data_IF_722789450096
#
_entry.id   IF_722789450096
#
_cell.length_a   1.000
_cell.length_b   1.000
_cell.length_c   1.000
_cell.angle_alpha   90.00
_cell.angle_beta   90.00
_cell.angle_gamma   90.00
#
_symmetry.space_group_name_H-M   'P 1'
#
loop_
_entity.id
_entity.type
_entity.pdbx_description
1 polymer ?
#
# COMPACT_ATOMS: atom_id res chain seq x y z
N UNK A 1 4.79 -12.61 2.76
CA UNK A 1 4.02 -11.36 2.21
C UNK A 1 4.73 -11.70 0.42
N UNK A 2 3.96 -12.34 -0.34
CA UNK A 2 4.70 -12.54 -1.66
C UNK A 2 4.48 -12.07 -2.26
N UNK A 3 6.46 -11.16 -3.27
CA UNK A 3 6.10 -10.27 -4.32
C UNK A 3 6.19 -11.48 -5.58
N UNK A 4 4.64 -11.30 -6.12
CA UNK A 4 5.20 -11.69 -7.57
C UNK A 4 4.61 -10.32 -8.39
N UNK A 5 5.68 -10.56 -9.23
CA UNK A 5 5.72 -9.78 -10.13
C UNK A 5 7.00 -9.37 -10.97
N UNK A 6 8.01 -10.47 -11.80
CA UNK A 6 8.72 -10.21 -13.00
C UNK A 6 8.67 -11.75 -13.55
N UNK A 7 8.47 -11.58 -14.89
CA UNK A 7 9.51 -11.46 -16.08
C UNK A 7 8.64 -11.93 -17.03
N UNK A 8 9.15 -10.37 -18.55
CA UNK A 8 8.61 -10.97 -19.67
C UNK A 8 9.88 -10.07 -20.67
N UNK A 9 10.82 -10.60 -21.05
CA UNK A 9 11.77 -10.42 -21.97
C UNK A 9 12.06 -11.85 -22.49
N UNK A 10 11.30 -12.24 -24.15
CA UNK A 10 11.87 -11.64 -25.11
C UNK A 10 12.86 -12.69 -25.68
N UNK A 11 13.18 -13.32 -26.86
CA UNK A 11 13.90 -13.23 -27.83
C UNK A 11 13.78 -14.79 -28.29
N UNK A 12 13.57 -15.22 -30.02
CA UNK A 12 13.25 -16.39 -30.93
C UNK A 12 14.51 -16.09 -31.23
N UNK A 13 15.16 -17.59 -31.67
CA UNK A 13 15.62 -18.50 -32.69
C UNK A 13 17.44 -17.68 -33.07
N UNK A 14 18.35 -18.25 -33.80
CA UNK A 14 18.63 -19.84 -33.89
C UNK A 14 20.00 -19.96 -33.87
N UNK A 15 20.66 -21.50 -33.15
CA UNK A 15 21.91 -22.01 -33.71
C UNK A 15 21.97 -23.78 -34.19
N UNK A 16 21.97 -23.91 -35.08
CA UNK A 16 22.38 -25.23 -35.84
C UNK A 16 22.37 -26.92 -34.62
N UNK A 17 21.46 -27.27 -35.67
CA UNK A 17 21.33 -28.82 -35.04
C UNK A 17 22.59 -29.55 -35.20
N UNK A 18 22.42 -30.22 -33.25
CA UNK A 18 23.34 -31.73 -32.95
C UNK A 18 22.48 -32.39 -32.47
N UNK A 19 22.19 -33.64 -33.05
CA UNK A 19 21.75 -34.99 -32.91
C UNK A 19 21.97 -35.38 -31.32
N UNK A 20 21.86 -34.65 -29.92
CA UNK A 20 21.88 -35.94 -29.42
C UNK A 20 20.64 -36.91 -28.77
N UNK A 21 21.43 -37.20 -27.86
CA UNK A 21 20.71 -38.45 -27.46
C UNK A 21 18.88 -38.26 -27.13
N UNK A 22 18.17 -38.78 -27.34
CA UNK A 22 17.05 -38.91 -26.91
C UNK A 22 16.70 -39.00 -25.64
N UNK A 23 17.37 -38.20 -24.44
CA UNK A 23 16.74 -37.66 -23.54
C UNK A 23 15.16 -37.02 -23.21
N UNK A 24 14.01 -38.03 -23.14
CA UNK A 24 13.23 -37.80 -22.79
C UNK A 24 13.23 -36.36 -21.73
N UNK A 25 13.54 -35.14 -21.97
CA UNK A 25 12.74 -34.17 -21.15
C UNK A 25 11.40 -34.32 -20.75
N UNK A 26 11.04 -35.36 -20.23
CA UNK A 26 9.48 -34.89 -19.90
C UNK A 26 9.05 -33.80 -19.87
N UNK A 27 7.83 -32.97 -20.48
CA UNK A 27 7.46 -31.89 -20.26
C UNK A 27 7.23 -31.23 -19.04
N UNK A 28 7.94 -30.13 -18.82
CA UNK A 28 7.69 -29.93 -17.18
C UNK A 28 6.69 -29.03 -16.95
N UNK A 29 5.56 -29.31 -16.56
CA UNK A 29 4.12 -29.34 -16.52
C UNK A 29 4.38 -27.78 -16.51
N UNK A 30 3.91 -27.02 -17.45
CA UNK A 30 3.94 -25.36 -17.56
C UNK A 30 2.46 -24.93 -16.45
N UNK A 31 2.71 -25.12 -15.07
CA UNK A 31 1.63 -24.29 -14.32
C UNK A 31 1.16 -23.09 -14.95
N UNK A 32 -0.09 -22.80 -15.35
CA UNK A 32 0.03 -21.78 -15.64
C UNK A 32 -0.19 -20.65 -14.50
N UNK A 33 -0.65 -19.11 -14.17
CA UNK A 33 -0.48 -18.05 -13.46
C UNK A 33 -1.55 -18.53 -12.62
N UNK A 34 -3.13 -19.13 -13.45
CA UNK A 34 -4.71 -19.73 -12.46
C UNK A 34 -3.83 -20.82 -12.31
N UNK A 35 -3.73 -22.17 -12.40
CA UNK A 35 -3.09 -23.23 -11.36
C UNK A 35 -2.23 -22.61 -10.13
N UNK A 36 -1.09 -22.20 -10.22
CA UNK A 36 -0.55 -21.50 -9.15
C UNK A 36 -1.73 -20.53 -8.15
N UNK A 37 -2.72 -19.80 -8.81
CA UNK A 37 -3.82 -19.40 -7.90
C UNK A 37 -4.47 -20.20 -7.27
N UNK A 38 -5.17 -21.11 -7.83
CA UNK A 38 -5.52 -22.05 -7.50
C UNK A 38 -5.22 -22.91 -6.16
N UNK A 39 -3.74 -23.20 -6.46
CA UNK A 39 -3.06 -24.18 -5.47
C UNK A 39 -2.56 -23.04 -4.06
N UNK A 40 -2.47 -22.10 -4.29
CA UNK A 40 -2.47 -21.02 -2.91
C UNK A 40 -4.18 -20.60 -2.74
N UNK A 41 -4.82 -20.60 -3.30
CA UNK A 41 -6.43 -20.70 -2.92
C UNK A 41 -6.43 -21.89 -2.17
N UNK A 42 -6.56 -23.59 -2.58
CA UNK A 42 -6.06 -24.82 -1.76
C UNK A 42 -5.41 -24.56 -0.49
N UNK A 43 -4.35 -24.04 -0.70
CA UNK A 43 -3.68 -23.86 0.55
C UNK A 43 -3.59 -23.20 1.87
N UNK A 44 -5.06 -21.92 1.42
CA UNK A 44 -5.00 -21.51 2.54
C UNK A 44 -6.15 -22.28 3.71
N UNK A 45 -6.02 -21.97 4.97
CA UNK A 45 -6.33 -21.94 5.72
C UNK A 45 -8.35 -21.59 6.03
N UNK A 46 -9.07 -21.92 6.25
CA UNK A 46 -10.78 -22.02 5.92
C UNK A 46 -10.87 -20.68 6.74
N UNK A 47 -10.71 -20.09 7.69
CA UNK A 47 -11.15 -19.32 8.11
C UNK A 47 -10.24 -17.99 7.03
N UNK A 48 -9.17 -17.82 7.10
CA UNK A 48 -8.99 -16.90 5.65
C UNK A 48 -9.70 -16.60 4.39
N UNK A 49 -9.87 -17.70 3.97
CA UNK A 49 -10.88 -18.17 3.07
C UNK A 49 -12.17 -17.22 2.92
N UNK A 50 -12.61 -17.86 3.87
CA UNK A 50 -14.05 -17.07 4.80
C UNK A 50 -14.18 -15.44 4.44
N UNK A 51 -13.05 -14.98 4.61
CA UNK A 51 -12.64 -13.65 4.73
C UNK A 51 -12.53 -13.15 3.27
N UNK A 52 -11.63 -14.23 2.59
CA UNK A 52 -11.70 -13.34 1.21
C UNK A 52 -12.82 -13.31 0.46
N UNK A 53 -13.99 -14.56 0.66
CA UNK A 53 -14.54 -14.86 0.12
C UNK A 53 -16.03 -13.48 0.76
N UNK A 54 -16.15 -13.51 1.94
CA UNK A 54 -16.87 -12.13 2.57
C UNK A 54 -16.67 -10.80 1.68
N UNK A 55 -15.13 -10.43 1.93
CA UNK A 55 -14.87 -9.08 1.04
C UNK A 55 -15.38 -8.67 0.34
N UNK A 56 -15.00 -10.42 -1.22
CA UNK A 56 -15.26 -10.06 -2.11
C UNK A 56 -17.26 -10.17 -2.81
N UNK A 57 -17.82 -10.73 -1.70
CA UNK A 57 -19.30 -10.58 -1.80
C UNK A 57 -19.63 -9.16 -1.34
N UNK A 58 -18.94 -8.29 -0.28
CA UNK A 58 -19.15 -7.25 -0.58
C UNK A 58 -19.11 -6.08 -1.04
N UNK A 59 -17.76 -6.58 -1.90
CA UNK A 59 -17.34 -5.76 -3.60
C UNK A 59 -18.52 -5.60 -4.43
N UNK A 60 -19.06 -7.29 -4.41
CA UNK A 60 -19.90 -7.14 -5.61
C UNK A 60 -21.30 -6.79 -4.93
N UNK A 61 -21.45 -6.12 -3.93
CA UNK A 61 -22.82 -5.57 -3.32
C UNK A 61 -22.77 -3.94 -3.27
N UNK A 62 -21.50 -3.78 -3.92
CA UNK A 62 -21.48 -2.25 -3.66
C UNK A 62 -22.05 -1.75 -5.07
N UNK A 63 -22.10 -0.16 -5.09
CA UNK A 63 -23.00 0.15 -6.24
C UNK A 63 -21.77 0.15 -7.42
N UNK A 64 -21.70 0.41 -8.64
CA UNK A 64 -20.71 0.34 -9.47
C UNK A 64 -20.04 1.28 -9.82
N UNK A 65 -20.36 2.24 -9.17
CA UNK A 65 -19.77 3.88 -9.07
C UNK A 65 -17.89 3.36 -7.96
N UNK A 66 -18.62 2.75 -6.93
CA UNK A 66 -17.92 2.65 -5.62
C UNK A 66 -16.90 0.94 -6.35
N UNK A 67 -17.56 0.63 -6.91
CA UNK A 67 -16.96 -0.83 -7.57
C UNK A 67 -15.60 -0.07 -8.62
N UNK A 68 -15.78 0.43 -9.50
CA UNK A 68 -15.28 1.60 -10.27
C UNK A 68 -13.85 2.28 -9.74
N UNK A 69 -14.38 3.11 -8.65
CA UNK A 69 -13.16 3.78 -8.16
C UNK A 69 -12.27 2.43 -7.64
N UNK A 70 -12.58 1.81 -6.63
CA UNK A 70 -12.06 0.35 -6.16
C UNK A 70 -10.93 -0.06 -7.25
N UNK A 71 -11.58 -0.38 -8.80
CA UNK A 71 -11.06 -1.02 -9.69
C UNK A 71 -10.04 0.17 -10.31
N UNK A 72 -10.18 0.99 -10.08
CA UNK A 72 -8.94 2.44 -10.55
C UNK A 72 -7.57 2.63 -9.70
N UNK A 73 -7.99 2.15 -8.12
CA UNK A 73 -7.09 2.14 -7.21
C UNK A 73 -6.72 1.28 -7.64
N UNK A 74 -7.11 0.00 -7.74
CA UNK A 74 -5.61 -1.27 -7.33
C UNK A 74 -5.42 -1.05 -8.77
N UNK A 75 -5.55 -0.81 -10.36
CA UNK A 75 -5.13 -0.86 -11.08
C UNK A 75 -3.70 0.53 -10.98
N UNK A 76 -3.77 0.88 -10.16
CA UNK A 76 -2.86 2.81 -9.82
C UNK A 76 -1.89 1.47 -8.48
N UNK A 77 -1.95 1.13 -7.89
CA UNK A 77 -1.61 0.02 -7.25
C UNK A 77 -0.74 -0.92 -7.75
N UNK A 78 -1.39 -1.58 -8.59
CA UNK A 78 -0.41 -2.32 -8.91
C UNK A 78 0.98 -1.79 -10.32
N UNK A 79 0.69 -0.52 -10.65
CA UNK A 79 1.63 0.41 -11.63
C UNK A 79 2.93 0.71 -10.26
N UNK A 80 2.77 0.84 -8.99
CA UNK A 80 3.29 1.36 -8.19
C UNK A 80 4.86 0.30 -8.11
N UNK A 81 5.82 1.07 -7.96
CA UNK A 81 7.31 0.33 -7.51
C UNK A 81 7.34 -0.12 -6.33
N UNK A 82 8.02 -1.20 -6.31
CA UNK A 82 8.16 -2.19 -4.98
C UNK A 82 8.22 -1.20 -3.86
N UNK A 83 8.94 -0.59 -3.96
CA UNK A 83 9.74 0.61 -2.90
C UNK A 83 8.09 1.60 -2.50
N UNK A 84 7.66 2.00 -3.32
CA UNK A 84 6.20 2.45 -3.27
C UNK A 84 5.37 1.66 -2.45
N UNK A 85 4.83 0.30 -3.30
CA UNK A 85 4.23 -0.74 -2.36
C UNK A 85 4.20 -0.58 -0.94
N UNK A 86 6.00 -0.92 -0.60
CA UNK A 86 6.23 -1.15 0.64
C UNK A 86 6.32 -0.21 1.27
N UNK A 87 6.18 0.94 1.37
CA UNK A 87 5.62 2.42 1.84
C UNK A 87 4.31 2.38 2.63
N UNK A 88 3.22 2.03 1.43
CA UNK A 88 1.90 2.11 1.46
C UNK A 88 1.60 1.03 2.65
N UNK A 89 2.14 -0.07 2.39
CA UNK A 89 1.48 -1.30 3.34
C UNK A 89 2.70 -1.02 4.51
N UNK A 90 3.86 -0.31 5.11
CA UNK A 90 3.96 0.08 6.12
C UNK A 90 3.08 1.02 6.94
N UNK A 91 2.86 2.08 6.15
CA UNK A 91 1.52 2.72 6.41
C UNK A 91 0.41 2.02 6.99
N UNK A 92 -0.19 1.14 6.20
CA UNK A 92 -1.27 0.50 6.87
C UNK A 92 -0.99 -0.50 7.61
N UNK A 93 0.29 -0.77 8.18
CA UNK A 93 0.21 -1.61 9.01
C UNK A 93 0.65 -0.85 10.66
N UNK A 94 1.36 0.18 10.46
CA UNK A 94 0.84 1.11 11.30
C UNK A 94 -0.33 1.76 11.61
N UNK A 95 -1.10 1.85 10.51
CA UNK A 95 -2.17 2.60 10.85
C UNK A 95 -3.14 0.93 11.48
N UNK A 96 -3.23 0.16 11.30
CA UNK A 96 -3.74 -1.52 11.68
C UNK A 96 -3.26 -1.37 13.22
N UNK A 97 -1.73 -1.17 13.67
CA UNK A 97 -1.55 -1.49 14.58
C UNK A 97 -2.38 -0.17 15.78
N UNK A 98 -2.44 0.93 15.74
CA UNK A 98 -3.53 1.41 16.46
C UNK A 98 -4.21 1.49 16.86
N UNK A 99 -4.35 2.02 18.13
CA UNK A 99 -6.09 2.03 19.06
C UNK A 99 -7.36 2.34 18.45
N UNK A 100 -7.79 1.92 18.41
CA UNK A 100 -9.34 2.29 17.92
C UNK A 100 -9.51 3.98 17.76
N UNK A 101 -9.18 4.70 18.66
CA UNK A 101 -9.66 5.98 19.06
C UNK A 101 -8.86 6.95 17.81
N UNK A 102 -7.14 6.65 18.03
CA UNK A 102 -6.16 6.97 17.58
C UNK A 102 -6.51 6.75 15.96
N UNK A 103 -6.93 5.55 16.06
CA UNK A 103 -7.30 4.99 14.32
C UNK A 103 -8.68 6.06 13.64
N UNK A 104 -9.43 6.82 14.72
CA UNK A 104 -10.42 7.75 14.18
C UNK A 104 -9.83 8.52 13.83
N UNK A 105 -8.80 9.44 14.81
CA UNK A 105 -7.83 10.66 14.89
C UNK A 105 -7.15 10.71 13.20
N UNK A 106 -6.89 9.44 13.11
CA UNK A 106 -5.90 9.26 11.96
C UNK A 106 -6.64 9.82 10.24
N UNK A 107 -8.04 9.56 10.90
CA UNK A 107 -8.67 9.37 9.31
C UNK A 107 -9.38 11.05 9.62
N UNK A 108 -9.70 11.14 10.34
CA UNK A 108 -9.93 13.12 11.09
C UNK A 108 -9.15 13.81 10.28
N UNK A 109 -7.29 13.47 10.81
CA UNK A 109 -6.67 14.54 10.29
C UNK A 109 -6.46 14.07 8.67
N UNK A 110 -6.37 13.13 8.29
CA UNK A 110 -6.44 12.63 6.95
C UNK A 110 -7.30 13.19 5.96
N UNK A 111 -8.54 13.13 5.96
CA UNK A 111 -9.74 13.62 5.54
C UNK A 111 -9.67 15.00 5.22
N UNK A 112 -9.23 15.58 6.60
CA UNK A 112 -9.43 17.48 6.75
C UNK A 112 -7.73 17.56 5.78
N UNK A 113 -6.65 17.07 5.45
CA UNK A 113 -5.92 17.52 4.77
C UNK A 113 -6.25 17.18 3.43
N UNK A 114 -6.77 16.33 3.04
CA UNK A 114 -7.27 15.76 1.66
C UNK A 114 -8.11 16.75 0.80
N UNK A 115 -8.87 17.48 1.89
CA UNK A 115 -9.77 18.74 1.65
C UNK A 115 -9.36 19.94 1.75
N UNK A 116 -7.79 20.22 2.21
CA UNK A 116 -7.01 21.32 2.00
C UNK A 116 -7.23 22.21 0.27
N UNK A 117 -6.81 23.19 -0.08
CA UNK A 117 -6.46 23.17 -1.65
C UNK A 117 -4.92 22.78 -2.18
N UNK A 118 -5.08 22.94 -2.87
CA UNK A 118 -3.39 21.74 -3.27
C UNK A 118 -2.26 22.44 -2.90
N UNK A 119 -2.30 24.13 -3.32
CA UNK A 119 -0.97 24.69 -2.52
C UNK A 119 -0.83 24.60 -0.82
N UNK A 120 -2.05 24.47 -0.53
CA UNK A 120 -1.82 24.34 1.14
C UNK A 120 -1.35 22.89 1.38
N UNK A 121 -1.67 22.13 0.98
CA UNK A 121 -1.62 20.80 1.06
C UNK A 121 -0.06 20.16 0.77
N UNK A 122 1.06 21.06 -0.18
CA UNK A 122 2.27 21.37 -0.40
C UNK A 122 3.22 22.16 0.54
N UNK A 123 2.23 23.16 0.79
CA UNK A 123 3.02 23.91 2.13
C UNK A 123 3.09 23.12 3.42
N UNK A 124 1.89 22.52 4.26
CA UNK A 124 1.99 21.21 5.05
C UNK A 124 3.27 20.14 4.77
N UNK A 125 3.07 19.68 3.36
CA UNK A 125 4.07 18.56 3.42
C UNK A 125 6.10 19.01 3.68
N UNK A 126 5.82 20.40 3.09
CA UNK A 126 7.23 21.03 3.26
C UNK A 126 7.53 21.08 4.91
N UNK A 127 6.45 21.74 5.72
CA UNK A 127 6.61 21.58 6.68
C UNK A 127 6.64 20.28 8.13
N UNK A 128 6.10 19.39 7.32
CA UNK A 128 6.49 18.28 7.75
C UNK A 128 7.58 17.25 7.71
N UNK A 129 8.30 17.73 6.38
CA UNK A 129 9.26 16.95 6.03
C UNK A 129 10.35 17.91 6.62
N UNK A 130 10.13 19.11 6.72
CA UNK A 130 11.11 19.56 7.59
C UNK A 130 11.07 19.30 8.83
N UNK A 131 10.22 18.88 9.90
CA UNK A 131 9.95 18.29 11.04
C UNK A 131 10.36 17.06 11.17
N UNK A 132 10.45 16.13 10.27
CA UNK A 132 10.88 14.33 9.75
C UNK A 132 12.09 14.83 9.66
N UNK A 133 13.06 15.74 9.23
CA UNK A 133 14.86 16.16 8.92
C UNK A 133 15.58 16.21 10.65
N UNK A 134 14.49 17.23 11.38
CA UNK A 134 14.88 17.34 12.52
C UNK A 134 15.44 16.36 13.61
N UNK A 135 16.23 16.47 14.51
CA UNK A 135 16.80 15.48 15.81
C UNK A 135 15.68 15.12 16.20
N UNK A 136 15.54 14.29 17.39
CA UNK A 136 14.15 13.73 17.98
C UNK A 136 13.81 14.87 19.28
N UNK A 137 14.65 15.58 19.33
CA UNK A 137 14.30 16.74 20.73
C UNK A 137 13.91 18.05 20.09
N UNK A 138 14.92 18.49 19.40
CA UNK A 138 14.54 19.40 18.17
C UNK A 138 13.06 19.33 17.80
N UNK A 139 12.70 18.26 17.28
CA UNK A 139 11.65 18.15 16.74
C UNK A 139 10.46 18.01 17.57
N UNK A 140 10.84 17.70 19.10
CA UNK A 140 9.88 17.80 20.04
C UNK A 140 9.54 19.21 20.72
N UNK A 141 10.86 20.16 20.68
CA UNK A 141 10.73 21.59 21.04
C UNK A 141 9.85 22.33 19.91
N UNK A 142 10.21 22.01 18.80
CA UNK A 142 8.96 22.28 17.53
C UNK A 142 7.51 21.99 17.82
N UNK A 143 7.29 20.99 17.88
CA UNK A 143 5.86 20.72 17.99
C UNK A 143 5.42 21.22 19.52
N UNK A 144 6.53 21.42 20.37
CA UNK A 144 5.78 21.85 21.53
C UNK A 144 5.89 23.59 21.85
N UNK A 145 5.96 24.08 20.69
CA UNK A 145 5.97 25.49 20.62
C UNK A 145 4.79 25.78 19.69
N UNK A 146 4.44 24.96 19.18
CA UNK A 146 3.13 24.76 17.90
C UNK A 146 1.83 25.16 18.89
N UNK A 147 0.96 26.08 18.55
CA UNK A 147 -0.17 26.21 19.41
C UNK A 147 -0.96 25.14 19.13
N UNK A 148 -1.04 24.85 17.80
CA UNK A 148 -1.89 24.00 16.68
C UNK A 148 -1.65 22.54 17.61
N UNK A 149 -0.52 21.78 17.78
CA UNK A 149 -0.08 20.84 18.38
C UNK A 149 -0.57 20.40 19.53
N UNK A 150 -0.03 21.65 20.36
CA UNK A 150 -0.83 21.91 22.23
C UNK A 150 -2.21 21.59 22.27
N UNK A 151 -3.20 21.98 21.05
CA UNK A 151 -4.35 22.11 21.74
C UNK A 151 -5.28 20.69 20.48
N UNK A 152 -4.34 19.88 20.67
CA UNK A 152 -4.72 18.51 19.80
C UNK A 152 -5.69 17.89 21.54
N UNK A 153 -6.42 16.86 21.10
CA UNK A 153 -6.65 15.89 21.80
C UNK A 153 -5.38 14.39 22.44
N UNK A 154 -5.17 14.17 23.29
CA UNK A 154 -4.21 13.17 23.32
C UNK A 154 -4.03 11.88 22.15
N UNK A 155 -5.14 11.32 21.63
CA UNK A 155 -5.47 10.20 20.32
C UNK A 155 -4.89 10.77 19.52
N UNK A 156 -5.18 12.37 19.03
CA UNK A 156 -5.09 13.28 17.89
C UNK A 156 -3.35 13.47 17.83
N UNK A 157 -2.48 14.00 18.82
CA UNK A 157 -1.36 14.21 18.39
C UNK A 157 -0.83 12.66 18.68
N UNK A 158 -0.94 11.80 19.23
CA UNK A 158 -0.60 10.29 18.62
C UNK A 158 -1.13 9.98 17.21
N UNK A 159 -1.93 9.74 16.84
CA UNK A 159 -2.19 9.74 15.26
C UNK A 159 -1.28 10.47 14.44
N UNK A 160 -1.31 11.64 14.52
CA UNK A 160 -0.68 12.53 14.06
C UNK A 160 1.05 12.44 13.87
N UNK A 161 1.48 11.96 15.06
CA UNK A 161 2.85 11.41 15.31
C UNK A 161 2.69 10.42 14.35
N UNK A 162 2.75 9.52 14.33
CA UNK A 162 2.46 8.05 13.90
C UNK A 162 2.25 8.02 12.31
N UNK A 163 1.01 9.03 11.86
CA UNK A 163 0.85 9.35 10.31
C UNK A 163 2.10 10.63 10.08
N UNK A 164 2.83 11.42 10.75
CA UNK A 164 3.37 12.48 9.71
C UNK A 164 4.72 12.12 10.13
N UNK A 165 4.95 11.26 11.53
CA UNK A 165 6.59 10.95 11.41
C UNK A 165 6.65 9.54 10.58
N UNK A 166 6.17 8.84 10.64
CA UNK A 166 6.33 7.19 10.01
C UNK A 166 6.69 7.40 8.76
N UNK A 167 7.63 7.68 7.98
CA UNK A 167 8.23 7.71 6.81
C UNK A 167 8.00 8.87 5.62
N UNK A 168 8.50 9.22 4.80
CA UNK A 168 8.34 10.20 3.68
C UNK A 168 6.82 10.55 3.16
N UNK A 169 6.91 11.90 3.04
CA UNK A 169 5.29 12.33 2.20
C UNK A 169 5.57 11.87 1.02
N UNK A 170 5.51 10.26 0.49
CA UNK A 170 5.20 10.45 -0.40
C UNK A 170 3.66 11.13 -1.08
N UNK A 171 3.35 11.80 -1.84
CA UNK A 171 2.28 11.63 -2.41
C UNK A 171 1.86 10.27 -3.20
N UNK A 172 0.62 10.29 -2.01
CA UNK A 172 0.02 8.99 -2.22
C UNK A 172 -0.68 8.84 -3.62
N UNK A 173 0.16 7.85 -4.58
CA UNK A 173 -0.15 7.45 -5.64
C UNK A 173 -1.47 6.92 -5.83
N UNK A 174 -2.55 6.49 -4.87
CA UNK A 174 -3.77 5.67 -5.21
C UNK A 174 -5.03 6.73 -4.53
N UNK A 175 -4.59 7.76 -3.86
CA UNK A 175 -5.13 9.22 -4.09
C UNK A 175 -4.89 9.96 -5.11
N UNK A 176 -6.00 9.91 -6.39
CA UNK A 176 -6.03 10.90 -6.99
C UNK A 176 -6.25 11.94 -6.77
N UNK A 177 -5.17 13.09 -7.62
CA UNK A 177 -4.88 14.45 -7.99
C UNK A 177 -6.84 15.15 -8.06
#
# INVERSE_FOLDING_TARGET
MGNCLSCLLLAAALWTATAGPLGAQSPTPQFTEKDELVRRWMAMPEAERAELIQRYDRFKAMPQAQQDAIRKRFETFQKLTPSQRGFIQSRWQTFQSMPPEEQRAAKMIMTRFLKLPPDRQRQLALKFEILRRMGPEERQAALDRNPTFQKMPPPMREAFLKIVMAGPVFKDPLMGR
#
